data_IF_559060106247
#
_entry.id   IF_559060106247
#
_cell.length_a   1.000
_cell.length_b   1.000
_cell.length_c   1.000
_cell.angle_alpha   90.00
_cell.angle_beta   90.00
_cell.angle_gamma   90.00
#
_symmetry.space_group_name_H-M   'P 1'
#
loop_
_entity.id
_entity.type
_entity.pdbx_description
1 polymer ?
#
# COMPACT_ATOMS: atom_id res chain seq x y z
N UNK A 1 -28.78 7.85 -23.43
CA UNK A 1 -27.70 8.45 -24.63
C UNK A 1 -26.43 9.39 -24.36
N UNK A 2 -25.75 9.01 -25.04
CA UNK A 2 -24.49 10.20 -25.04
C UNK A 2 -23.85 10.36 -24.20
N UNK A 3 -22.58 10.08 -23.63
CA UNK A 3 -21.79 10.78 -23.12
C UNK A 3 -20.00 10.22 -23.01
N UNK A 4 -19.78 10.56 -23.97
CA UNK A 4 -18.48 10.07 -24.85
C UNK A 4 -17.46 10.65 -23.97
N UNK A 5 -16.07 9.97 -23.72
CA UNK A 5 -14.73 10.52 -22.88
C UNK A 5 -13.76 9.70 -23.84
N UNK A 6 -12.99 10.14 -24.51
CA UNK A 6 -12.07 10.07 -25.01
C UNK A 6 -10.63 8.97 -24.23
N UNK A 7 -11.07 7.24 -25.62
CA UNK A 7 -10.10 6.51 -25.44
C UNK A 7 -8.56 7.06 -25.89
N UNK A 8 -7.92 7.03 -24.77
CA UNK A 8 -6.49 7.05 -25.24
C UNK A 8 -5.92 5.51 -25.57
N UNK A 9 -5.71 5.25 -26.85
CA UNK A 9 -4.89 4.16 -26.76
C UNK A 9 -3.34 4.33 -26.51
N UNK A 10 -2.92 4.37 -25.32
CA UNK A 10 -1.29 4.54 -25.03
C UNK A 10 -0.73 2.60 -24.81
N UNK A 11 0.51 2.34 -24.92
CA UNK A 11 0.74 1.39 -24.93
C UNK A 11 0.74 0.47 -23.33
N UNK A 12 -0.56 0.26 -22.95
CA UNK A 12 -0.28 0.05 -21.79
C UNK A 12 -1.63 0.14 -20.54
N UNK A 13 -2.77 0.47 -20.70
CA UNK A 13 -3.78 0.69 -20.52
C UNK A 13 -4.71 -0.69 -20.26
N UNK A 14 -5.06 -1.31 -19.97
CA UNK A 14 -5.96 -2.65 -20.07
C UNK A 14 -6.93 -1.57 -20.67
N UNK A 15 -7.55 -2.38 -21.80
CA UNK A 15 -8.76 -2.39 -22.27
C UNK A 15 -9.82 -2.93 -21.14
N UNK A 16 -10.71 -2.04 -21.04
CA UNK A 16 -11.79 -1.98 -20.11
C UNK A 16 -12.34 -3.89 -19.88
N UNK A 17 -11.91 -4.31 -19.22
CA UNK A 17 -11.78 -5.87 -18.26
C UNK A 17 -10.44 -7.12 -18.17
N UNK A 18 -9.64 -6.34 -19.14
CA UNK A 18 -8.58 -7.03 -19.27
C UNK A 18 -7.30 -6.52 -18.01
N UNK A 19 -5.93 -7.55 -18.03
CA UNK A 19 -4.95 -7.46 -17.53
C UNK A 19 -3.80 -7.23 -18.61
N UNK A 20 -2.94 -6.03 -18.17
CA UNK A 20 -1.72 -5.54 -18.46
C UNK A 20 -0.43 -5.49 -17.71
N UNK A 21 0.60 -5.85 -18.83
CA UNK A 21 2.00 -5.55 -18.31
C UNK A 21 2.09 -4.15 -18.00
N UNK A 22 2.59 -3.16 -17.28
CA UNK A 22 2.38 -1.77 -17.09
C UNK A 22 4.37 -1.79 -17.78
N UNK A 23 4.36 -0.84 -18.43
CA UNK A 23 6.30 0.13 -18.61
C UNK A 23 6.49 0.02 -17.88
N UNK A 24 8.12 -0.05 -18.07
CA UNK A 24 9.51 -0.01 -16.97
C UNK A 24 9.49 1.45 -16.89
N UNK A 25 9.51 1.48 -15.27
CA UNK A 25 9.77 2.82 -14.56
C UNK A 25 8.57 3.37 -13.80
N UNK A 26 8.63 4.65 -13.46
CA UNK A 26 7.80 5.15 -12.87
C UNK A 26 6.25 5.36 -13.43
N UNK A 27 5.18 4.76 -12.66
CA UNK A 27 3.67 4.79 -13.42
C UNK A 27 2.75 6.01 -13.23
N UNK A 28 1.97 6.15 -14.17
CA UNK A 28 1.45 7.19 -13.73
C UNK A 28 -0.05 7.09 -13.03
N UNK A 29 0.14 7.36 -11.83
CA UNK A 29 -1.74 7.19 -11.26
C UNK A 29 -2.44 7.68 -11.87
N UNK A 30 -2.93 8.37 -12.60
CA UNK A 30 -4.08 8.41 -13.33
C UNK A 30 -4.66 7.43 -14.24
N UNK A 31 -3.75 7.10 -14.81
CA UNK A 31 -3.57 5.81 -15.52
C UNK A 31 -3.86 4.42 -15.10
N UNK A 32 -2.66 4.20 -13.87
CA UNK A 32 -3.00 2.79 -13.45
C UNK A 32 -3.32 2.94 -12.09
N UNK A 33 -3.78 4.09 -11.47
CA UNK A 33 -3.77 3.83 -9.92
C UNK A 33 -2.73 4.14 -9.35
N UNK A 34 -3.39 4.15 -7.63
CA UNK A 34 -2.23 4.53 -6.59
C UNK A 34 -1.63 3.20 -6.34
N UNK A 35 -2.61 2.34 -6.29
CA UNK A 35 -1.57 0.98 -5.33
C UNK A 35 -0.43 0.08 -6.22
N UNK A 36 -0.45 0.32 -7.97
CA UNK A 36 0.25 0.00 -9.11
C UNK A 36 1.75 0.85 -9.45
N UNK A 37 1.22 2.31 -8.82
CA UNK A 37 2.25 2.92 -8.80
C UNK A 37 3.20 2.83 -7.59
N UNK A 38 3.10 2.99 -6.63
CA UNK A 38 3.56 2.52 -5.10
C UNK A 38 4.06 1.48 -5.37
N UNK A 39 3.42 0.50 -5.84
CA UNK A 39 4.45 -1.24 -5.60
C UNK A 39 5.25 -0.96 -6.73
N UNK A 40 5.15 -0.38 -7.72
CA UNK A 40 6.37 0.00 -9.11
C UNK A 40 7.76 0.77 -8.26
N UNK A 41 7.02 1.48 -7.66
CA UNK A 41 8.17 2.68 -6.77
C UNK A 41 8.58 1.73 -5.95
N UNK A 42 8.43 0.99 -4.97
CA UNK A 42 8.39 0.25 -3.58
C UNK A 42 9.65 -1.22 -4.50
N UNK A 43 9.27 -1.57 -5.21
CA UNK A 43 9.72 -3.05 -5.71
C UNK A 43 10.24 -2.24 -7.40
N UNK A 44 11.29 -1.71 -8.05
CA UNK A 44 11.03 -1.04 -8.82
C UNK A 44 11.78 -2.55 -10.31
N UNK A 45 12.69 -3.79 -9.48
CA UNK A 45 12.83 -4.36 -10.12
C UNK A 45 12.06 -5.60 -9.98
N UNK A 46 10.60 -6.01 -10.08
CA UNK A 46 10.07 -7.07 -9.12
C UNK A 46 8.91 -6.91 -10.53
N UNK A 47 8.14 -7.74 -11.63
CA UNK A 47 7.62 -7.69 -12.41
C UNK A 47 6.00 -7.28 -11.80
N UNK A 48 5.44 -6.28 -12.64
CA UNK A 48 4.01 -5.94 -11.86
C UNK A 48 3.15 -6.20 -13.37
N UNK A 49 1.75 -6.73 -12.76
CA UNK A 49 0.75 -6.99 -13.52
C UNK A 49 -0.52 -6.43 -12.82
N UNK A 50 -0.95 -5.41 -13.88
CA UNK A 50 -2.23 -4.76 -13.22
C UNK A 50 -3.34 -5.53 -14.46
N UNK A 51 -4.31 -5.97 -13.52
CA UNK A 51 -5.41 -6.47 -14.47
C UNK A 51 -6.97 -7.10 -13.35
N UNK A 52 -7.92 -6.11 -13.90
CA UNK A 52 -9.48 -7.07 -12.77
C UNK A 52 -9.41 -7.89 -13.04
N UNK A 53 -9.52 -8.91 -13.87
CA UNK A 53 -9.34 -10.37 -13.64
C UNK A 53 -8.27 -10.99 -13.73
N UNK A 54 -7.89 -11.95 -12.45
CA UNK A 54 -6.84 -12.56 -12.26
C UNK A 54 -6.01 -13.50 -12.76
N UNK A 55 -7.72 -14.09 -13.65
CA UNK A 55 -7.05 -15.47 -14.66
C UNK A 55 -6.43 -15.14 -15.84
N UNK A 56 -6.72 -13.38 -15.84
CA UNK A 56 -6.31 -12.98 -17.73
C UNK A 56 -4.53 -12.43 -17.13
N UNK A 57 -4.49 -12.10 -16.23
CA UNK A 57 -2.81 -11.74 -15.34
C UNK A 57 -2.11 -12.75 -15.03
N UNK A 58 -2.74 -13.91 -14.62
CA UNK A 58 -1.79 -15.15 -14.54
C UNK A 58 -1.29 -15.54 -15.80
N UNK A 59 -2.40 -15.43 -16.85
CA UNK A 59 -1.82 -16.17 -18.39
C UNK A 59 -0.70 -15.16 -18.88
N UNK A 60 -0.50 -14.06 -18.16
CA UNK A 60 0.03 -12.86 -18.81
C UNK A 60 1.53 -13.17 -18.13
N UNK A 61 1.68 -13.64 -16.69
CA UNK A 61 2.61 -13.94 -15.69
C UNK A 61 3.32 -15.18 -16.68
N UNK A 62 1.92 -16.11 -17.03
CA UNK A 62 2.81 -17.41 -17.28
C UNK A 62 3.78 -17.04 -18.52
N UNK A 63 3.31 -16.49 -19.53
CA UNK A 63 3.68 -16.16 -20.79
C UNK A 63 4.59 -15.58 -20.66
N UNK A 64 4.89 -14.49 -19.73
CA UNK A 64 6.27 -13.79 -20.07
C UNK A 64 7.35 -13.99 -19.12
N UNK A 65 6.82 -14.35 -17.51
CA UNK A 65 7.75 -14.95 -16.81
C UNK A 65 7.35 -16.14 -16.39
N UNK A 66 7.43 -17.75 -17.19
CA UNK A 66 7.66 -19.17 -17.00
C UNK A 66 8.53 -19.03 -15.42
N UNK A 67 7.59 -19.87 -14.78
CA UNK A 67 8.62 -20.37 -13.32
C UNK A 67 8.21 -18.90 -12.42
N UNK A 68 7.73 -18.23 -12.64
CA UNK A 68 7.74 -17.20 -11.68
C UNK A 68 6.41 -17.39 -10.36
N UNK A 69 6.91 -16.67 -9.22
CA UNK A 69 6.01 -16.89 -7.96
C UNK A 69 5.25 -15.49 -8.36
N UNK A 70 3.47 -15.92 -8.50
CA UNK A 70 2.58 -14.80 -8.42
C UNK A 70 2.27 -14.66 -6.87
N UNK A 71 2.91 -12.85 -6.30
CA UNK A 71 2.06 -12.63 -5.46
C UNK A 71 0.72 -11.72 -5.41
N UNK A 72 -0.40 -11.96 -5.11
CA UNK A 72 -1.18 -11.01 -5.26
C UNK A 72 -2.14 -10.36 -4.02
N UNK A 73 -2.05 -9.71 -4.02
CA UNK A 73 -2.77 -8.54 -3.22
C UNK A 73 -3.88 -8.13 -3.42
N UNK A 74 -4.78 -8.23 -2.08
CA UNK A 74 -6.29 -8.80 -2.52
C UNK A 74 -7.03 -9.96 -2.80
N UNK A 75 -5.98 -11.44 -3.24
CA UNK A 75 -6.44 -12.03 -3.78
C UNK A 75 -7.62 -13.16 -3.38
N UNK A 76 -7.36 -13.24 -1.99
CA UNK A 76 -8.20 -14.09 -0.94
C UNK A 76 -9.74 -14.63 -1.06
N UNK A 77 -10.45 -13.60 -1.73
CA UNK A 77 -11.52 -13.64 -2.13
C UNK A 77 -12.37 -14.48 -3.88
N UNK A 78 -11.00 -14.42 -4.39
CA UNK A 78 -11.22 -14.44 -5.98
C UNK A 78 -10.88 -15.86 -6.20
N UNK A 79 -12.24 -16.79 -5.85
CA UNK A 79 -12.37 -18.26 -6.12
C UNK A 79 -11.76 -18.82 -7.52
N UNK A 80 -12.01 -18.00 -8.52
CA UNK A 80 -12.01 -18.63 -10.14
C UNK A 80 -10.23 -18.95 -10.37
N UNK A 81 -9.08 -18.87 -9.62
CA UNK A 81 -7.80 -18.75 -9.82
C UNK A 81 -7.29 -19.23 -8.13
N UNK A 82 -6.87 -20.82 -8.56
CA UNK A 82 -5.91 -21.38 -7.57
C UNK A 82 -5.27 -21.00 -7.06
N UNK A 83 -4.92 -20.95 -5.95
CA UNK A 83 -3.89 -20.60 -5.10
C UNK A 83 -3.28 -22.00 -4.51
N UNK A 84 -1.93 -21.90 -4.57
CA UNK A 84 -0.87 -22.85 -3.75
C UNK A 84 -0.62 -21.90 -2.50
N UNK A 85 -0.76 -21.48 -2.27
CA UNK A 85 -0.86 -20.77 -0.72
C UNK A 85 -1.35 -19.82 -0.44
N UNK A 86 -2.08 -19.32 0.36
CA UNK A 86 -3.42 -18.29 0.78
C UNK A 86 -2.75 -17.53 2.50
N UNK A 87 -2.23 -16.05 2.31
CA UNK A 87 -2.09 -15.74 3.77
C UNK A 87 -3.20 -14.90 3.85
N UNK A 88 -4.02 -14.95 5.35
CA UNK A 88 -4.87 -13.84 5.79
C UNK A 88 -4.49 -12.88 6.90
N UNK A 89 -4.48 -11.65 6.76
CA UNK A 89 -4.28 -10.98 8.24
C UNK A 89 -5.94 -10.92 8.49
N UNK A 90 -5.52 -11.80 9.97
CA UNK A 90 -6.83 -11.59 10.85
C UNK A 90 -6.36 -11.86 12.21
N UNK A 91 -6.79 -10.16 13.27
CA UNK A 91 -6.46 -10.02 14.44
C UNK A 91 -7.01 -11.04 14.95
N UNK A 92 -6.68 -11.53 15.95
CA UNK A 92 -6.73 -12.61 16.94
C UNK A 92 -8.14 -12.40 17.41
N UNK A 93 -8.06 -10.89 18.38
CA UNK A 93 -9.39 -10.45 19.15
C UNK A 93 -9.92 -9.00 18.09
N UNK A 94 -10.23 -9.23 17.06
CA UNK A 94 -10.78 -8.25 16.61
C UNK A 94 -11.64 -7.16 17.02
N UNK A 95 -12.28 -5.90 17.03
CA UNK A 95 -13.48 -5.29 17.29
C UNK A 95 -14.47 -5.47 17.20
N UNK A 96 -14.67 -5.63 15.90
CA UNK A 96 -15.56 -6.29 15.70
C UNK A 96 -15.60 -7.41 14.50
N UNK A 97 -16.62 -8.60 14.48
CA UNK A 97 -16.45 -10.08 13.82
C UNK A 97 -17.73 -9.85 12.76
N UNK A 98 -18.68 -8.94 12.50
CA UNK A 98 -19.54 -8.98 11.84
C UNK A 98 -18.87 -8.41 10.13
N UNK A 99 -19.87 -8.89 9.35
CA UNK A 99 -19.39 -8.36 7.87
C UNK A 99 -20.01 -6.97 7.37
N UNK A 100 -19.24 -7.09 6.42
CA UNK A 100 -19.82 -5.43 6.00
C UNK A 100 -21.54 -5.33 5.62
N UNK A 101 -22.06 -4.22 5.90
CA UNK A 101 -21.62 -2.93 6.24
C UNK A 101 -21.33 -2.73 7.81
N UNK A 102 -21.94 -3.85 8.52
CA UNK A 102 -22.13 -3.79 10.46
C UNK A 102 -20.63 -4.24 10.79
N UNK A 103 -19.63 -4.84 10.23
CA UNK A 103 -18.20 -4.75 10.77
C UNK A 103 -17.08 -4.75 9.16
N UNK A 104 -15.63 -5.02 9.48
CA UNK A 104 -14.75 -4.77 8.57
C UNK A 104 -14.89 -6.04 7.65
N UNK A 105 -15.48 -7.11 8.24
CA UNK A 105 -14.89 -8.90 7.05
C UNK A 105 -15.99 -8.34 5.84
N UNK A 106 -15.27 -9.48 4.74
CA UNK A 106 -16.08 -9.27 3.72
C UNK A 106 -16.35 -10.67 3.59
N UNK A 107 -16.43 -11.35 4.30
CA UNK A 107 -17.16 -12.77 4.46
C UNK A 107 -17.17 -13.22 6.04
N UNK A 108 -17.82 -14.17 6.05
CA UNK A 108 -17.79 -14.70 8.32
C UNK A 108 -16.18 -14.49 8.25
N UNK A 109 -15.73 -14.62 9.34
CA UNK A 109 -14.32 -14.73 9.36
C UNK A 109 -14.74 -15.92 10.02
N UNK A 110 -15.22 -17.20 10.63
CA UNK A 110 -14.86 -18.59 10.77
C UNK A 110 -14.94 -18.87 9.19
N UNK A 111 -15.22 -19.15 8.52
CA UNK A 111 -15.47 -19.19 6.78
C UNK A 111 -14.67 -18.71 6.07
N UNK A 112 -13.97 -17.33 6.15
CA UNK A 112 -12.47 -17.10 5.72
C UNK A 112 -11.31 -17.88 6.31
N UNK A 113 -11.78 -17.89 8.01
CA UNK A 113 -10.10 -18.13 8.45
C UNK A 113 -10.12 -19.87 8.27
N UNK A 114 -11.10 -20.93 7.79
CA UNK A 114 -11.19 -21.83 7.42
C UNK A 114 -10.42 -22.16 5.92
N UNK A 115 -10.34 -21.06 5.02
CA UNK A 115 -9.87 -20.86 3.37
C UNK A 115 -8.37 -20.64 3.61
N UNK A 116 -7.74 -19.93 4.68
CA UNK A 116 -6.00 -20.04 4.43
C UNK A 116 -5.46 -21.03 4.77
N UNK A 117 -4.46 -20.91 4.29
CA UNK A 117 -2.94 -21.69 4.66
C UNK A 117 -2.80 -21.14 6.08
N UNK A 118 -2.49 -19.79 6.25
CA UNK A 118 -2.08 -19.10 6.89
C UNK A 118 -2.83 -18.07 7.63
N UNK A 119 -3.01 -17.61 8.98
CA UNK A 119 -3.71 -16.55 9.60
C UNK A 119 -2.61 -15.71 10.47
N UNK A 120 -2.60 -14.67 9.87
CA UNK A 120 -1.61 -13.93 10.49
C UNK A 120 -2.25 -12.41 11.57
N UNK A 121 -1.30 -12.32 12.64
CA UNK A 121 -0.60 -13.22 13.24
C UNK A 121 -0.90 -13.98 13.99
N UNK A 122 -0.39 -15.04 14.67
CA UNK A 122 -0.35 -16.38 15.18
C UNK A 122 0.31 -16.50 16.45
N UNK A 123 0.08 -17.78 16.64
CA UNK A 123 1.40 -18.11 18.15
C UNK A 123 2.65 -18.66 17.23
N UNK A 124 2.84 -19.11 16.21
CA UNK A 124 4.27 -19.17 15.46
C UNK A 124 4.78 -17.84 14.64
N UNK A 125 4.02 -17.36 13.86
CA UNK A 125 4.64 -16.37 13.03
C UNK A 125 3.88 -14.40 13.82
N UNK A 126 4.27 -13.74 14.13
CA UNK A 126 4.39 -12.45 14.27
C UNK A 126 4.56 -11.53 13.58
N UNK A 127 3.53 -10.41 13.32
CA UNK A 127 4.07 -9.45 12.04
C UNK A 127 4.64 -8.11 12.91
N UNK A 128 5.71 -7.98 12.58
CA UNK A 128 6.26 -6.75 13.59
C UNK A 128 6.19 -5.49 12.39
N UNK A 129 5.79 -4.47 12.19
CA UNK A 129 6.00 -2.88 11.68
C UNK A 129 7.13 -2.44 12.32
N UNK A 130 7.76 -1.69 11.33
CA UNK A 130 9.02 -1.08 11.87
C UNK A 130 9.42 0.32 11.41
N UNK A 131 10.04 1.05 11.63
CA UNK A 131 10.10 1.88 11.06
C UNK A 131 11.69 2.19 10.03
N UNK A 132 11.47 2.30 8.79
CA UNK A 132 12.72 1.77 7.93
C UNK A 132 13.78 3.29 8.16
N UNK A 133 12.60 4.45 8.57
CA UNK A 133 13.71 5.95 8.50
C UNK A 133 12.81 6.82 8.07
N UNK A 134 13.17 7.58 7.79
CA UNK A 134 12.76 9.42 6.94
C UNK A 134 13.27 9.93 6.06
N UNK A 135 13.12 9.80 4.70
CA UNK A 135 13.47 10.03 3.31
C UNK A 135 12.82 11.65 3.45
N UNK A 136 14.15 12.94 3.33
CA UNK A 136 13.99 14.12 3.13
C UNK A 136 14.10 14.64 1.70
N UNK A 137 13.19 15.21 1.19
CA UNK A 137 12.92 15.70 0.03
C UNK A 137 13.99 17.36 0.07
N UNK A 138 14.08 17.92 0.82
CA UNK A 138 15.30 18.90 1.03
C UNK A 138 16.14 18.36 2.38
N UNK A 139 17.46 19.24 2.55
CA UNK A 139 17.99 19.39 3.57
C UNK A 139 17.48 18.95 4.80
N UNK A 140 18.16 17.79 5.31
CA UNK A 140 17.66 16.72 6.42
C UNK A 140 17.50 17.56 7.66
N UNK A 141 15.98 17.13 8.28
CA UNK A 141 15.56 17.68 9.47
C UNK A 141 15.64 16.54 10.80
N UNK A 142 16.76 16.97 11.84
CA UNK A 142 16.92 16.03 12.69
C UNK A 142 16.45 16.07 13.74
N UNK A 143 15.94 15.45 14.91
CA UNK A 143 15.46 15.99 16.11
C UNK A 143 16.41 16.31 17.22
N UNK A 144 15.95 17.31 17.82
CA UNK A 144 14.75 17.47 18.15
C UNK A 144 14.73 18.85 16.89
N UNK A 145 13.42 18.85 16.43
CA UNK A 145 12.88 19.63 15.84
C UNK A 145 11.73 19.72 16.16
N UNK A 146 10.86 21.09 15.38
CA UNK A 146 9.37 21.11 15.18
C UNK A 146 8.90 21.22 13.73
N UNK A 147 8.04 19.92 13.64
CA UNK A 147 7.59 19.53 12.42
C UNK A 147 5.78 19.54 12.22
N UNK A 148 5.36 19.75 11.03
CA UNK A 148 4.16 19.22 11.07
C UNK A 148 3.64 18.23 10.20
N UNK A 149 2.93 17.68 10.73
CA UNK A 149 2.09 16.25 9.87
C UNK A 149 0.95 16.50 9.03
N UNK A 150 1.03 15.69 8.02
CA UNK A 150 -0.18 15.76 6.95
C UNK A 150 -0.21 14.12 6.24
N UNK A 151 -1.51 13.98 6.85
CA UNK A 151 -1.52 12.25 6.39
C UNK A 151 -3.42 12.11 5.57
N UNK A 152 -3.76 11.18 4.90
CA UNK A 152 -4.38 10.42 4.53
C UNK A 152 -4.71 8.82 5.01
N UNK A 153 -4.79 8.39 5.88
CA UNK A 153 -4.63 7.20 6.39
C UNK A 153 -5.66 6.84 7.23
N UNK A 154 -6.00 5.40 7.33
CA UNK A 154 -7.01 5.48 8.61
C UNK A 154 -6.68 5.81 9.77
N UNK A 155 -5.61 5.76 10.73
CA UNK A 155 -5.35 5.90 11.90
C UNK A 155 -4.26 6.98 11.94
N UNK A 156 -4.44 8.54 11.34
CA UNK A 156 -3.30 9.43 11.40
C UNK A 156 -2.88 9.81 12.33
N UNK A 157 -2.94 9.25 14.21
CA UNK A 157 -3.06 9.62 15.14
C UNK A 157 -1.54 9.05 15.38
N UNK A 158 -1.19 7.43 14.76
CA UNK A 158 -0.14 7.11 14.58
C UNK A 158 1.44 7.65 14.07
N UNK A 159 0.92 8.83 13.13
CA UNK A 159 1.92 9.33 12.56
C UNK A 159 2.13 10.69 13.62
N UNK A 160 1.58 11.37 14.46
CA UNK A 160 1.81 12.19 15.58
C UNK A 160 2.44 11.35 16.45
N UNK A 161 2.04 10.02 17.00
CA UNK A 161 2.98 9.40 17.90
C UNK A 161 4.42 8.93 17.21
N UNK A 162 4.40 8.44 16.15
CA UNK A 162 5.69 7.91 15.57
C UNK A 162 6.76 9.27 15.60
N UNK A 163 6.36 10.52 15.02
CA UNK A 163 6.86 11.57 14.99
C UNK A 163 7.43 11.80 16.34
N UNK A 164 6.75 12.08 17.26
CA UNK A 164 7.01 12.39 18.94
C UNK A 164 7.80 11.13 19.36
N UNK A 165 7.99 10.26 19.33
CA UNK A 165 8.61 8.85 19.61
C UNK A 165 10.17 8.92 19.53
N UNK A 166 10.18 9.45 17.65
CA UNK A 166 11.73 10.01 16.99
C UNK A 166 11.88 11.07 17.61
N UNK A 167 11.40 11.73 18.36
CA UNK A 167 11.76 13.26 18.96
C UNK A 167 11.70 14.31 18.22
N UNK A 168 10.69 14.55 17.50
CA UNK A 168 10.35 15.67 16.40
C UNK A 168 9.05 16.14 17.70
N UNK A 169 8.92 17.24 17.35
CA UNK A 169 7.94 18.21 18.70
C UNK A 169 6.92 18.62 17.27
N UNK A 170 5.60 18.17 17.35
CA UNK A 170 4.24 18.10 16.70
C UNK A 170 3.54 19.20 16.61
N UNK A 171 4.05 20.43 15.99
CA UNK A 171 3.66 22.05 16.18
C UNK A 171 1.78 21.39 15.93
N UNK A 172 1.63 21.40 14.67
CA UNK A 172 0.38 21.01 13.88
C UNK A 172 0.02 20.02 12.94
N UNK A 173 -1.13 19.33 12.88
CA UNK A 173 -1.57 17.88 12.06
C UNK A 173 -2.38 18.33 11.50
N UNK A 174 -2.52 17.61 10.25
CA UNK A 174 -3.79 18.11 8.80
C UNK A 174 -3.73 16.03 8.82
N UNK A 175 -4.85 15.79 9.42
CA UNK A 175 -5.24 14.74 8.95
C UNK A 175 -6.54 14.97 7.82
N UNK A 176 -6.78 13.88 6.51
CA UNK A 176 -7.34 13.91 5.71
C UNK A 176 -8.43 12.32 6.17
N UNK A 177 -9.59 12.02 5.63
CA UNK A 177 -10.28 10.55 5.09
C UNK A 177 -8.98 10.04 4.75
N UNK A 178 -9.60 8.68 5.12
CA UNK A 178 -8.67 7.61 4.41
C UNK A 178 -8.65 7.60 2.75
N UNK A 179 -7.92 7.41 2.49
CA UNK A 179 -7.89 7.24 0.72
C UNK A 179 -8.18 8.69 -0.08
N UNK A 180 -8.32 9.57 0.80
CA UNK A 180 -8.27 11.58 0.66
C UNK A 180 -7.20 11.40 -0.35
N UNK A 181 -7.72 11.97 -1.95
CA UNK A 181 -6.38 12.14 -3.29
C UNK A 181 -5.88 13.19 -2.90
N UNK A 182 -6.02 13.57 -1.70
CA UNK A 182 -4.65 15.14 -1.29
C UNK A 182 -4.23 16.10 -2.22
N UNK A 183 -5.59 16.49 -3.17
CA UNK A 183 -5.63 17.16 -4.51
C UNK A 183 -6.09 18.83 -4.01
N UNK A 184 -6.57 18.93 -2.79
CA UNK A 184 -7.50 20.37 -2.25
C UNK A 184 -6.18 21.18 -2.16
N UNK A 185 -6.52 22.03 -3.33
CA UNK A 185 -5.56 23.61 -3.63
C UNK A 185 -5.20 24.32 -2.33
N UNK A 186 -6.10 24.24 -1.57
CA UNK A 186 -5.80 24.64 0.03
C UNK A 186 -5.37 23.74 1.57
N UNK A 187 -4.97 22.46 1.10
CA UNK A 187 -4.66 21.82 1.51
C UNK A 187 -3.17 22.24 2.52
N UNK A 188 -2.35 22.99 1.91
CA UNK A 188 -1.07 23.14 2.73
C UNK A 188 -1.45 24.66 3.76
N UNK A 189 -2.57 25.15 3.25
CA UNK A 189 -3.15 26.61 4.07
C UNK A 189 -2.73 26.79 5.49
N UNK A 190 -2.94 25.21 5.96
CA UNK A 190 -3.63 25.08 7.12
C UNK A 190 -2.63 24.46 8.26
N UNK A 191 -1.43 24.78 7.53
CA UNK A 191 -0.63 23.67 8.41
C UNK A 191 1.08 25.68 7.95
N UNK A 192 1.67 25.98 9.19
CA UNK A 192 2.41 27.02 8.84
C UNK A 192 3.79 27.03 7.84
N UNK A 193 3.90 28.03 7.26
CA UNK A 193 4.60 28.00 6.19
C UNK A 193 6.12 27.74 6.33
N UNK A 194 6.68 28.19 7.94
CA UNK A 194 7.62 27.99 7.82
C UNK A 194 8.17 26.63 9.04
N UNK A 195 7.33 25.38 8.41
CA UNK A 195 7.51 24.09 9.48
C UNK A 195 7.37 22.95 8.43
N UNK A 196 8.83 22.08 8.57
CA UNK A 196 8.65 20.82 7.55
C UNK A 196 7.62 20.12 7.62
N UNK A 197 7.10 18.85 6.70
CA UNK A 197 5.99 18.34 7.26
C UNK A 197 6.09 16.70 6.99
N UNK A 198 5.66 16.20 7.95
CA UNK A 198 6.25 14.95 8.05
C UNK A 198 4.92 14.18 7.24
N UNK A 199 5.22 12.88 6.76
CA UNK A 199 3.91 12.64 5.90
C UNK A 199 4.50 11.15 5.67
N UNK A 200 3.27 9.85 5.22
CA UNK A 200 3.35 8.87 4.79
C UNK A 200 3.99 8.36 3.52
N UNK A 201 4.63 7.21 2.83
CA UNK A 201 5.01 6.96 2.19
C UNK A 201 3.74 6.81 0.63
N UNK A 202 2.70 6.12 1.79
CA UNK A 202 1.56 6.41 0.42
C UNK A 202 0.86 7.25 0.29
N UNK A 203 0.88 8.34 1.33
CA UNK A 203 0.57 9.96 0.95
C UNK A 203 1.59 10.51 0.27
N UNK A 204 2.66 10.48 0.45
CA UNK A 204 3.88 11.59 -0.41
C UNK A 204 3.54 11.04 -2.21
N UNK A 205 3.88 9.30 -2.56
CA UNK A 205 2.35 9.12 -3.78
C UNK A 205 1.74 10.38 -4.15
N UNK A 206 1.00 10.36 -3.43
CA UNK A 206 -0.36 11.26 -3.98
C UNK A 206 0.35 13.00 -3.87
N UNK A 207 1.20 13.43 -3.12
CA UNK A 207 1.35 14.82 -2.86
C UNK A 207 2.36 15.25 -3.98
N UNK A 208 3.44 14.38 -4.14
CA UNK A 208 4.31 14.79 -4.41
C UNK A 208 4.51 15.52 -6.43
N UNK A 209 3.92 15.26 -6.91
CA UNK A 209 3.25 15.93 -8.42
C UNK A 209 2.44 17.50 -8.00
N UNK A 210 2.13 18.07 -6.96
CA UNK A 210 1.59 19.04 -6.23
C UNK A 210 2.37 20.59 -6.66
N UNK A 211 2.14 21.36 -7.27
CA UNK A 211 3.28 22.43 -7.26
C UNK A 211 3.49 23.49 -6.15
N UNK A 212 2.73 23.14 -5.19
CA UNK A 212 3.17 24.04 -3.95
C UNK A 212 3.97 22.71 -3.17
N UNK A 213 4.41 21.74 -3.79
CA UNK A 213 5.54 20.96 -2.71
C UNK A 213 6.67 21.35 -2.75
N UNK A 214 7.40 21.93 -3.39
CA UNK A 214 8.88 22.53 -3.47
C UNK A 214 8.77 23.81 -2.63
N UNK A 215 7.52 24.47 -1.92
CA UNK A 215 7.66 25.11 -1.03
C UNK A 215 8.25 24.52 0.12
N UNK A 216 8.60 23.67 0.96
CA UNK A 216 8.52 22.88 2.00
C UNK A 216 9.44 21.80 2.31
N UNK A 217 10.61 21.41 3.03
CA UNK A 217 11.00 20.62 3.11
C UNK A 217 10.00 19.32 3.92
N UNK A 218 10.21 18.14 2.96
CA UNK A 218 9.38 17.48 2.91
C UNK A 218 9.91 15.63 4.01
N UNK A 219 9.24 15.64 4.86
CA UNK A 219 9.86 14.25 5.94
C UNK A 219 8.96 12.63 5.64
N UNK A 220 9.36 11.90 4.21
CA UNK A 220 8.72 10.72 4.02
C UNK A 220 8.63 9.59 5.05
N UNK A 221 7.66 9.36 5.75
CA UNK A 221 8.06 8.24 6.56
C UNK A 221 7.58 6.86 5.85
N UNK A 222 8.91 5.89 5.90
CA UNK A 222 9.34 4.53 5.20
C UNK A 222 8.83 4.09 6.43
N UNK A 223 7.80 2.82 6.44
CA UNK A 223 7.32 1.39 7.16
C UNK A 223 8.03 0.24 6.50
N UNK A 224 8.50 -0.08 7.35
CA UNK A 224 8.40 -1.92 7.25
C UNK A 224 7.71 -2.59 7.76
N UNK A 225 7.77 -4.17 7.42
CA UNK A 225 7.09 -5.05 7.70
C UNK A 225 7.87 -6.54 8.21
N UNK A 226 8.30 -6.92 9.04
CA UNK A 226 8.52 -8.09 9.31
C UNK A 226 7.88 -9.04 9.39
N UNK A 227 7.82 -10.46 9.42
CA UNK A 227 7.16 -11.66 10.00
C UNK A 227 7.89 -12.26 10.77
N UNK A 228 8.16 -12.24 11.97
CA UNK A 228 8.88 -13.49 13.00
C UNK A 228 8.43 -14.59 13.49
N UNK A 229 9.40 -15.67 13.77
CA UNK A 229 10.34 -15.50 13.31
C UNK A 229 10.92 -15.33 11.68
N UNK A 230 11.32 -14.80 11.03
CA UNK A 230 11.70 -14.79 9.43
C UNK A 230 12.55 -15.56 8.75
N UNK A 231 13.26 -16.53 9.03
CA UNK A 231 13.85 -17.74 8.95
C UNK A 231 12.68 -18.78 9.11
N UNK A 232 11.57 -19.26 10.01
CA UNK A 232 11.14 -19.96 9.82
C UNK A 232 9.45 -20.08 8.82
N UNK A 233 9.41 -18.51 9.01
CA UNK A 233 8.54 -18.24 7.89
C UNK A 233 9.03 -18.71 6.34
N UNK A 234 9.87 -17.81 6.55
CA UNK A 234 10.85 -18.53 4.77
C UNK A 234 10.91 -20.21 4.43
N UNK A 235 10.95 -20.52 5.73
CA UNK A 235 11.35 -22.28 5.52
C UNK A 235 9.50 -22.93 4.75
N UNK A 236 8.85 -22.38 5.82
CA UNK A 236 7.70 -22.74 5.59
C UNK A 236 7.07 -22.35 4.39
N UNK A 237 6.90 -20.98 3.93
CA UNK A 237 6.98 -20.30 2.58
C UNK A 237 7.24 -21.22 1.45
N UNK A 238 8.52 -21.81 1.08
CA UNK A 238 9.25 -22.43 0.58
C UNK A 238 8.88 -23.34 0.28
N UNK A 239 8.60 -24.42 1.42
CA UNK A 239 7.95 -25.78 1.07
C UNK A 239 6.73 -25.66 0.98
N UNK A 240 5.69 -24.71 0.82
CA UNK A 240 4.28 -24.68 0.13
C UNK A 240 4.70 -24.11 -1.07
N UNK A 241 5.45 -23.46 -1.87
CA UNK A 241 5.93 -23.40 -2.84
C UNK A 241 6.04 -24.29 -3.61
N UNK A 242 7.34 -24.73 -3.03
CA UNK A 242 8.02 -26.33 -3.77
C UNK A 242 7.33 -27.37 -3.60
N UNK A 243 6.08 -27.67 -2.92
CA UNK A 243 5.04 -28.58 -3.18
C UNK A 243 4.24 -28.96 -4.38
N UNK A 244 4.70 -28.54 -5.65
CA UNK A 244 4.21 -28.68 -6.62
C UNK A 244 5.06 -28.70 -7.95
#
# INVERSE_FOLDING_TARGET
GGGGGLGGTGPGTPPKGGASLPPAGPLDRKEWGDKPAMIREALPDVPLVVGRKRVDAAALVAAHHPGAVLLMDDGFQHLPLRKDVSIVLDPERPVNSFCLPAGPYREPRGAGRRKADLLLPNDQFSVRPFIRGIEWTKSEVRPPARVATLTAIAYPHRMVMTAEHLGYDVASGVARPDHDPLDDPQLLSRIPADLPILTTAKDWVKIRQRPDVESRAWGILQYGVTIEPTAEFAEWLGARIAAK
#
